data_IF_458692349226
#
_entry.id   IF_458692349226
#
_cell.length_a   1.000
_cell.length_b   1.000
_cell.length_c   1.000
_cell.angle_alpha   90.00
_cell.angle_beta   90.00
_cell.angle_gamma   90.00
#
_symmetry.space_group_name_H-M   'P 1'
#
loop_
_entity.id
_entity.type
_entity.pdbx_description
1 polymer ?
#
# COMPACT_ATOMS: atom_id res chain seq x y z
N UNK A 1 -1.77 -3.36 12.21
CA UNK A 1 -3.07 -3.10 11.42
C UNK A 1 -2.54 -2.25 10.04
N UNK A 2 -3.12 -2.57 8.94
CA UNK A 2 -2.30 -1.82 7.82
C UNK A 2 -2.08 -0.16 7.90
N UNK A 3 -3.05 0.26 8.49
CA UNK A 3 -2.99 1.85 8.88
C UNK A 3 -1.52 2.19 9.39
N UNK A 4 -0.44 0.93 10.22
CA UNK A 4 0.28 1.35 11.33
C UNK A 4 1.65 0.98 10.56
N UNK A 5 1.22 1.21 9.34
CA UNK A 5 2.67 0.30 8.15
C UNK A 5 2.76 1.52 7.05
N UNK A 6 2.17 2.70 6.98
CA UNK A 6 2.20 4.03 6.52
C UNK A 6 2.59 5.42 7.31
N UNK A 7 3.19 6.18 6.73
CA UNK A 7 3.47 7.38 7.15
C UNK A 7 3.09 8.09 8.27
N UNK A 8 3.57 8.60 9.17
CA UNK A 8 2.40 9.47 9.98
C UNK A 8 1.74 10.70 9.34
N UNK A 9 2.69 11.40 8.56
CA UNK A 9 1.69 12.64 7.75
C UNK A 9 0.76 12.10 7.16
N UNK A 10 0.59 11.12 6.20
CA UNK A 10 -0.51 10.37 5.24
C UNK A 10 -1.56 9.62 6.50
N UNK A 11 -1.16 8.56 7.92
CA UNK A 11 -1.74 8.37 8.46
C UNK A 11 -3.18 9.10 8.90
N UNK A 12 -2.78 10.79 8.94
CA UNK A 12 -3.45 11.73 9.68
C UNK A 12 -4.40 11.94 8.75
N UNK A 13 -3.91 12.12 7.41
CA UNK A 13 -5.04 12.51 6.25
C UNK A 13 -6.11 11.54 6.22
N UNK A 14 -5.49 10.28 6.23
CA UNK A 14 -6.59 9.03 6.15
C UNK A 14 -7.07 8.16 6.82
N UNK A 15 -6.99 9.13 7.96
CA UNK A 15 -7.17 8.61 9.33
C UNK A 15 -8.65 7.53 9.23
N UNK A 16 -9.94 8.67 8.46
CA UNK A 16 -10.91 8.30 8.29
C UNK A 16 -11.66 7.36 7.55
N UNK A 17 -11.26 7.14 6.83
CA UNK A 17 -10.65 5.87 5.94
C UNK A 17 -10.72 4.64 6.73
N UNK A 18 -9.51 4.54 7.68
CA UNK A 18 -9.03 3.69 8.02
C UNK A 18 -10.32 3.01 9.07
N UNK A 19 -10.72 3.79 9.37
CA UNK A 19 -11.80 3.76 10.79
C UNK A 19 -13.20 3.05 10.08
N UNK A 20 -13.54 3.67 8.65
CA UNK A 20 -14.84 3.12 8.06
C UNK A 20 -14.78 1.07 8.05
N UNK A 21 -15.92 0.57 8.25
CA UNK A 21 -16.07 -0.55 8.47
C UNK A 21 -15.92 -1.66 7.00
N UNK A 22 -15.74 -0.29 5.73
CA UNK A 22 -15.44 -1.56 4.39
C UNK A 22 -14.09 -1.57 4.67
N UNK A 23 -12.94 -0.52 4.60
CA UNK A 23 -11.63 -0.96 5.35
C UNK A 23 -11.25 -2.12 6.16
N UNK A 24 -11.74 -2.30 7.45
CA UNK A 24 -11.33 -3.27 8.01
C UNK A 24 -11.73 -4.47 7.46
N UNK A 25 -13.12 -4.76 6.57
CA UNK A 25 -13.51 -5.78 5.80
C UNK A 25 -12.12 -6.14 4.75
N UNK A 26 -11.84 -4.68 4.52
CA UNK A 26 -10.72 -5.20 3.38
C UNK A 26 -9.62 -5.55 3.79
N UNK A 27 -9.06 -4.87 5.28
CA UNK A 27 -7.84 -5.23 5.32
C UNK A 27 -7.76 -6.63 5.75
N UNK A 28 -8.88 -7.42 6.39
CA UNK A 28 -9.37 -8.62 6.79
C UNK A 28 -9.34 -9.66 5.41
N UNK A 29 -9.62 -9.22 4.24
CA UNK A 29 -9.53 -9.60 3.35
C UNK A 29 -8.31 -9.73 3.04
N UNK A 30 -6.99 -8.78 2.76
CA UNK A 30 -5.76 -8.72 2.41
C UNK A 30 -5.25 -9.93 3.56
N UNK A 31 -5.43 -10.12 4.21
CA UNK A 31 -5.30 -10.84 5.69
C UNK A 31 -5.07 -12.16 4.83
N UNK A 32 -5.87 -12.46 4.72
CA UNK A 32 -6.55 -13.95 4.35
C UNK A 32 -5.82 -14.24 2.88
N UNK A 33 -5.49 -13.61 1.92
CA UNK A 33 -5.18 -13.91 0.66
C UNK A 33 -3.38 -13.98 0.92
N UNK A 34 -2.74 -13.16 1.66
CA UNK A 34 -1.71 -13.33 1.70
C UNK A 34 -0.79 -14.22 3.02
N UNK A 35 -1.84 -14.90 3.38
CA UNK A 35 -1.78 -16.12 4.26
C UNK A 35 -2.07 -17.29 3.42
N UNK A 36 -3.05 -16.85 2.42
CA UNK A 36 -3.22 -19.06 1.61
C UNK A 36 -2.51 -18.60 0.21
N UNK A 37 -2.63 -17.24 -0.60
CA UNK A 37 -1.82 -17.10 -1.69
C UNK A 37 -0.66 -16.26 -1.88
N UNK A 38 -0.12 -16.45 -3.33
CA UNK A 38 1.12 -15.45 -3.27
C UNK A 38 0.59 -14.26 -3.90
N UNK A 39 0.57 -12.98 -3.22
CA UNK A 39 0.60 -12.05 -3.37
C UNK A 39 1.87 -11.24 -3.24
N UNK A 40 1.45 -10.09 -4.19
CA UNK A 40 2.50 -9.55 -4.66
C UNK A 40 2.34 -7.31 -4.64
N UNK A 41 2.69 -6.42 -3.94
CA UNK A 41 4.02 -6.74 -2.93
C UNK A 41 4.03 -7.88 -2.33
N UNK A 42 5.42 -7.98 -1.37
CA UNK A 42 5.11 -7.89 -0.42
C UNK A 42 4.56 -7.14 0.25
N UNK A 43 3.61 -7.71 1.75
CA UNK A 43 2.66 -6.92 2.29
C UNK A 43 3.04 -5.58 3.08
N UNK A 44 4.28 -5.66 3.42
CA UNK A 44 5.59 -4.15 4.03
C UNK A 44 5.48 -3.03 3.07
N UNK A 45 5.59 -3.67 1.72
CA UNK A 45 5.48 -2.64 0.71
C UNK A 45 4.18 -2.29 0.43
N UNK A 46 2.99 -2.41 0.62
CA UNK A 46 1.71 -1.96 -0.09
C UNK A 46 1.71 -0.59 0.26
N UNK A 47 2.39 0.41 1.41
CA UNK A 47 2.51 1.81 0.97
C UNK A 47 3.21 2.62 1.18
N UNK A 48 4.04 1.58 0.09
CA UNK A 48 5.80 2.12 0.13
C UNK A 48 5.38 3.70 -0.34
N UNK A 49 4.82 3.72 -1.61
CA UNK A 49 4.75 5.13 -2.55
C UNK A 49 3.98 5.92 -1.41
N UNK A 50 3.49 5.93 -0.56
CA UNK A 50 3.03 6.79 0.85
C UNK A 50 3.91 7.13 1.96
N UNK A 51 5.06 5.75 2.02
CA UNK A 51 6.19 5.54 2.70
C UNK A 51 7.41 6.34 2.22
N UNK A 52 7.44 6.90 0.96
CA UNK A 52 8.86 7.35 0.14
C UNK A 52 8.40 9.03 0.04
N UNK A 53 7.18 9.38 0.14
CA UNK A 53 6.80 10.90 0.05
C UNK A 53 5.89 11.53 1.05
N UNK A 54 6.40 12.21 2.05
CA UNK A 54 5.55 12.83 2.85
C UNK A 54 4.28 13.82 2.32
N UNK A 55 3.07 13.62 2.83
CA UNK A 55 1.86 14.53 1.79
C UNK A 55 2.48 15.91 1.97
N UNK A 56 3.35 16.81 2.93
CA UNK A 56 3.38 17.67 2.34
C UNK A 56 4.57 18.03 1.27
N UNK A 57 5.48 17.00 1.08
CA UNK A 57 6.79 17.26 0.12
C UNK A 57 5.50 16.59 -1.50
N UNK A 58 4.46 16.05 -1.41
CA UNK A 58 4.02 15.94 -2.68
C UNK A 58 3.67 16.76 -3.38
N UNK A 59 4.26 16.67 -4.77
CA UNK A 59 4.22 17.56 -6.53
C UNK A 59 3.29 17.40 -6.89
N UNK A 60 3.48 15.61 -7.21
CA UNK A 60 3.29 14.82 -8.20
C UNK A 60 2.72 13.47 -8.12
N UNK A 61 1.60 13.44 -8.98
CA UNK A 61 0.91 12.05 -8.69
C UNK A 61 0.40 11.35 -10.20
N UNK A 62 1.59 10.40 -10.14
CA UNK A 62 1.30 9.01 -11.40
C UNK A 62 0.18 8.16 -10.69
N UNK A 63 -1.25 8.07 -11.72
CA UNK A 63 -1.47 6.39 -11.55
C UNK A 63 -1.28 5.45 -12.36
N UNK A 64 -0.84 4.75 -11.34
CA UNK A 64 -1.14 3.08 -12.42
C UNK A 64 -1.61 2.62 -12.45
N UNK A 65 -2.37 1.05 -12.74
CA UNK A 65 -3.51 -0.02 -12.42
C UNK A 65 -3.31 -0.69 -11.28
N UNK A 66 -2.69 -1.45 -11.75
CA UNK A 66 -2.07 -2.67 -10.20
C UNK A 66 -0.99 -3.08 -10.06
N UNK A 67 -0.60 -3.79 -8.95
CA UNK A 67 1.12 -4.30 -9.25
C UNK A 67 1.43 -5.01 -10.57
N UNK A 68 2.77 -5.30 -10.65
CA UNK A 68 3.37 -6.57 -11.20
C UNK A 68 2.85 -7.41 -10.77
N UNK A 69 2.87 -8.70 -11.36
CA UNK A 69 2.40 -10.24 -10.85
C UNK A 69 3.45 -10.60 -10.91
N UNK A 70 4.87 -10.96 -11.42
CA UNK A 70 6.30 -11.38 -11.88
C UNK A 70 6.67 -11.26 -10.49
N UNK A 71 7.48 -12.81 -9.38
CA UNK A 71 8.22 -12.55 -8.53
C UNK A 71 9.38 -11.30 -8.70
N UNK A 72 9.47 -10.72 -7.66
CA UNK A 72 10.83 -9.41 -7.34
C UNK A 72 10.27 -8.54 -8.07
N UNK A 73 9.24 -8.70 -8.91
CA UNK A 73 8.65 -7.38 -9.65
C UNK A 73 8.47 -6.39 -8.76
N UNK A 74 7.03 -6.39 -8.53
CA UNK A 74 6.60 -5.21 -7.93
C UNK A 74 6.81 -4.86 -6.29
N UNK A 75 7.55 -3.59 -6.10
CA UNK A 75 7.93 -3.18 -5.05
C UNK A 75 7.23 -1.79 -4.54
N UNK A 76 5.79 -2.04 -4.30
CA UNK A 76 4.66 -0.60 -3.58
C UNK A 76 4.41 0.87 -4.73
N UNK A 77 5.63 0.92 -5.61
CA UNK A 77 5.30 1.95 -6.44
C UNK A 77 4.95 2.03 -8.07
N UNK A 78 4.43 2.64 -8.99
CA UNK A 78 3.38 2.39 -9.93
C UNK A 78 5.00 2.59 -11.56
N UNK A 79 4.79 1.95 -11.85
CA UNK A 79 5.78 1.57 -13.16
C UNK A 79 6.85 1.08 -12.81
N UNK A 80 7.39 1.53 -11.47
CA UNK A 80 8.94 0.70 -10.62
C UNK A 80 8.87 -0.93 -10.74
N UNK A 81 10.08 -1.33 -11.05
CA UNK A 81 11.01 -2.87 -10.72
C UNK A 81 11.82 -2.53 -9.65
N UNK A 82 12.09 -3.82 -9.00
CA UNK A 82 13.53 -4.05 -8.73
C UNK A 82 14.22 -4.07 -9.67
N UNK A 83 15.45 -3.80 -9.21
CA UNK A 83 16.88 -4.08 -9.75
C UNK A 83 17.44 -5.50 -10.38
#
# INVERSE_FOLDING_TARGET
MLKDMISKSWQMILKNEFEKPYFHNLENKIDEEYENFVCFPPKELIFEALNKCSFEDLKVVIIGQDPYHGENEANGLCFSVND
#
